data_IF_004220925331
#
_entry.id   IF_004220925331
#
_cell.length_a   1.000
_cell.length_b   1.000
_cell.length_c   1.000
_cell.angle_alpha   90.00
_cell.angle_beta   90.00
_cell.angle_gamma   90.00
#
_symmetry.space_group_name_H-M   'P 1'
#
loop_
_entity.id
_entity.type
_entity.pdbx_description
1 polymer ?
#
# COMPACT_ATOMS: atom_id res chain seq x y z
N UNK A 1 -4.08 12.47 22.43
CA UNK A 1 -4.77 11.60 21.51
C UNK A 1 -6.16 11.56 21.90
N UNK A 2 -6.77 12.62 20.93
CA UNK A 2 -8.29 12.37 21.18
C UNK A 2 -8.48 10.42 20.75
N UNK A 3 -10.22 10.18 21.08
CA UNK A 3 -10.60 9.20 21.05
C UNK A 3 -10.81 8.48 19.75
N UNK A 4 -10.76 9.36 19.04
CA UNK A 4 -11.65 9.36 17.55
C UNK A 4 -10.20 9.64 16.80
N UNK A 5 -9.01 10.16 17.06
CA UNK A 5 -7.57 10.09 16.47
C UNK A 5 -7.24 8.56 16.38
N UNK A 6 -7.19 8.17 17.76
CA UNK A 6 -6.90 6.91 18.53
C UNK A 6 -7.47 5.80 17.55
N UNK A 7 -8.88 6.00 16.96
CA UNK A 7 -9.96 5.11 16.23
C UNK A 7 -9.39 5.10 14.98
N UNK A 8 -9.00 6.30 14.18
CA UNK A 8 -8.65 6.77 12.88
C UNK A 8 -7.24 6.13 12.76
N UNK A 9 -6.32 6.20 13.27
CA UNK A 9 -5.48 5.21 13.50
C UNK A 9 -4.76 4.27 13.95
N UNK A 10 -4.71 3.47 13.22
CA UNK A 10 -3.97 2.10 13.90
C UNK A 10 -2.18 2.34 13.43
N UNK A 11 -1.79 1.97 14.62
CA UNK A 11 -0.35 1.96 15.62
C UNK A 11 -0.15 1.23 16.19
N UNK A 12 0.99 0.46 15.44
CA UNK A 12 1.48 -1.16 16.52
C UNK A 12 2.21 -0.57 17.94
N UNK A 13 2.42 0.88 17.78
CA UNK A 13 2.61 1.54 19.15
C UNK A 13 1.70 2.11 20.20
N UNK A 14 0.47 1.48 19.55
CA UNK A 14 -0.85 2.32 20.22
C UNK A 14 -1.48 0.90 20.67
N UNK A 15 -0.69 -0.31 20.27
CA UNK A 15 -1.56 -1.81 21.07
C UNK A 15 -0.54 -2.63 22.37
N UNK A 16 -1.11 -2.31 23.61
CA UNK A 16 -0.14 -1.74 24.70
C UNK A 16 0.44 -3.45 24.58
N UNK A 17 1.34 -2.77 25.56
CA UNK A 17 2.39 -3.39 26.73
C UNK A 17 3.32 -4.77 26.81
N UNK A 18 4.04 -4.78 26.12
CA UNK A 18 5.00 -6.12 26.47
C UNK A 18 5.34 -6.94 25.30
N UNK A 19 6.83 -7.34 24.40
CA UNK A 19 7.29 -8.30 23.86
C UNK A 19 6.61 -7.63 22.23
N UNK A 20 7.85 -8.19 21.58
CA UNK A 20 7.48 -7.70 19.95
C UNK A 20 7.08 -9.33 19.56
N UNK A 21 5.51 -9.75 19.84
CA UNK A 21 5.12 -10.76 19.34
C UNK A 21 4.68 -10.29 17.76
N UNK A 22 5.08 -11.36 17.06
CA UNK A 22 4.13 -11.02 15.35
C UNK A 22 3.00 -11.25 15.60
N UNK A 23 2.18 -9.78 15.56
CA UNK A 23 0.75 -9.61 15.60
C UNK A 23 0.73 -9.69 13.91
N UNK A 24 -0.54 -11.31 13.73
CA UNK A 24 -0.91 -10.83 12.63
C UNK A 24 -2.02 -10.15 12.85
N UNK A 25 -2.51 -9.46 11.73
CA UNK A 25 -3.62 -8.62 11.83
C UNK A 25 -4.81 -9.20 11.19
N UNK A 26 -5.74 -10.52 12.09
CA UNK A 26 -6.88 -11.01 11.60
C UNK A 26 -7.78 -10.83 10.56
N UNK A 27 -7.89 -10.77 9.26
CA UNK A 27 -8.86 -10.39 8.41
C UNK A 27 -8.31 -9.53 7.29
N UNK A 28 -7.32 -8.51 7.80
CA UNK A 28 -6.79 -7.06 6.66
C UNK A 28 -5.55 -8.43 5.56
N UNK A 29 -4.68 -9.33 6.34
CA UNK A 29 -3.61 -10.13 5.63
C UNK A 29 -3.52 -11.18 4.99
N UNK A 30 -4.77 -11.95 5.41
CA UNK A 30 -5.04 -13.27 4.94
C UNK A 30 -5.45 -13.05 3.08
N UNK A 31 -4.38 -14.06 2.43
CA UNK A 31 -5.31 -14.15 1.02
C UNK A 31 -6.63 -15.11 1.07
N UNK A 32 -7.50 -14.54 0.58
CA UNK A 32 -8.64 -15.38 0.26
C UNK A 32 -9.11 -14.99 -1.57
N UNK A 33 -8.43 -15.45 -2.22
CA UNK A 33 -8.41 -15.59 -3.65
C UNK A 33 -9.14 -14.16 -4.07
N UNK A 34 -9.12 -13.19 -3.37
CA UNK A 34 -9.42 -11.61 -4.07
C UNK A 34 -8.04 -11.18 -3.46
N UNK A 35 -7.39 -10.40 -4.70
CA UNK A 35 -6.97 -9.45 -4.16
C UNK A 35 -6.84 -8.01 -2.72
N UNK A 36 -6.30 -7.56 -2.89
CA UNK A 36 -6.39 -6.91 -1.28
C UNK A 36 -5.43 -6.75 -0.35
N UNK A 37 -4.13 -5.70 -0.20
CA UNK A 37 -3.31 -5.14 0.26
C UNK A 37 -3.58 -6.36 2.08
N UNK A 38 -2.73 -7.02 1.83
CA UNK A 38 -2.31 -7.65 3.18
C UNK A 38 -2.01 -6.73 4.14
N UNK A 39 -1.72 -7.63 5.51
CA UNK A 39 -0.81 -6.86 6.93
C UNK A 39 -0.23 -5.29 6.40
N UNK A 40 -1.03 -4.15 7.08
CA UNK A 40 0.10 -3.23 6.31
C UNK A 40 0.37 -2.97 7.44
N UNK A 41 1.73 -2.44 8.23
CA UNK A 41 2.55 -1.88 8.80
C UNK A 41 3.03 -0.33 8.93
N UNK A 42 3.43 0.25 9.97
CA UNK A 42 4.31 1.72 9.51
C UNK A 42 5.40 1.69 11.37
N UNK A 43 6.20 2.28 11.05
CA UNK A 43 7.05 2.41 12.04
C UNK A 43 6.91 3.88 12.68
N UNK A 44 7.30 4.06 14.06
CA UNK A 44 6.96 5.27 14.63
C UNK A 44 7.22 6.55 14.37
N UNK A 45 8.28 6.79 13.36
CA UNK A 45 8.89 8.46 12.65
C UNK A 45 7.29 8.14 11.00
N UNK A 46 7.12 7.30 10.33
CA UNK A 46 5.54 7.27 9.81
C UNK A 46 4.49 7.90 10.50
N UNK A 47 4.15 6.98 11.34
CA UNK A 47 2.64 6.99 12.30
C UNK A 47 3.04 9.00 12.76
N UNK A 48 4.10 9.09 13.75
CA UNK A 48 4.01 10.47 14.10
C UNK A 48 3.72 11.56 12.84
N UNK A 49 4.61 11.47 11.88
CA UNK A 49 4.51 12.16 10.60
C UNK A 49 3.12 12.23 10.26
N UNK A 50 2.04 11.02 9.84
CA UNK A 50 0.91 11.17 10.06
C UNK A 50 0.13 12.26 11.08
N UNK A 51 0.76 11.93 11.91
CA UNK A 51 -0.26 12.44 13.07
C UNK A 51 -0.04 13.95 13.46
N UNK A 52 1.66 14.21 13.42
CA UNK A 52 1.77 15.88 12.78
C UNK A 52 1.29 16.04 12.22
N UNK A 53 0.55 16.25 11.15
CA UNK A 53 0.30 16.69 9.49
C UNK A 53 -1.51 16.30 9.84
N UNK A 54 -1.40 15.76 10.72
CA UNK A 54 -3.49 15.48 10.56
C UNK A 54 -3.80 15.00 9.71
N UNK A 55 -3.25 13.51 9.05
CA UNK A 55 -3.50 12.96 7.75
C UNK A 55 -4.22 11.68 8.17
N UNK A 56 -4.91 11.57 9.07
CA UNK A 56 -5.61 10.64 9.50
C UNK A 56 -6.78 10.26 9.22
N UNK A 57 -7.20 11.22 8.70
CA UNK A 57 -8.79 10.88 8.21
C UNK A 57 -8.93 12.05 6.59
N UNK A 58 -9.79 11.39 5.56
CA UNK A 58 -10.34 12.15 4.46
C UNK A 58 -10.50 13.35 4.91
N UNK A 59 -11.04 13.92 5.65
CA UNK A 59 -11.40 15.23 5.63
C UNK A 59 -9.75 15.96 6.75
N UNK A 60 -8.77 15.68 7.34
CA UNK A 60 -7.89 15.87 7.48
C UNK A 60 -6.69 16.17 5.99
N UNK A 61 -6.83 15.09 5.34
CA UNK A 61 -6.44 15.25 4.14
C UNK A 61 -6.66 16.36 3.01
N UNK A 62 -8.27 16.77 2.89
CA UNK A 62 -8.57 17.56 2.35
C UNK A 62 -8.12 18.92 2.59
N UNK A 63 -8.15 18.70 4.32
CA UNK A 63 -7.54 20.23 4.52
C UNK A 63 -6.11 20.86 4.30
N UNK A 64 -5.42 19.80 4.29
CA UNK A 64 -3.93 20.03 4.26
C UNK A 64 -4.06 20.21 2.55
N UNK A 65 -4.96 19.79 1.86
CA UNK A 65 -5.29 19.69 0.10
C UNK A 65 -5.54 21.53 0.08
N UNK A 66 -6.38 21.83 1.00
CA UNK A 66 -6.60 23.23 0.74
C UNK A 66 -5.30 24.24 1.31
N UNK A 67 -4.69 23.50 2.61
CA UNK A 67 -3.32 24.65 2.61
C UNK A 67 -2.55 24.48 2.00
N UNK A 68 -2.59 23.64 1.04
CA UNK A 68 -1.53 23.65 -0.15
C UNK A 68 -1.65 24.42 -1.28
N UNK A 69 -2.73 24.21 -1.31
CA UNK A 69 -3.65 25.62 -2.45
C UNK A 69 -3.64 26.92 -1.97
N UNK A 70 -3.62 26.88 -1.03
CA UNK A 70 -4.03 28.18 -0.23
C UNK A 70 -1.79 28.84 -0.24
N UNK A 71 -1.33 28.24 0.02
CA UNK A 71 0.29 28.56 0.15
C UNK A 71 0.70 28.30 1.29
N UNK A 72 -0.18 27.99 2.14
CA UNK A 72 -0.16 27.70 3.70
C UNK A 72 1.13 26.36 4.16
N UNK A 73 0.60 25.24 3.70
CA UNK A 73 1.65 24.23 3.71
C UNK A 73 2.54 23.60 1.86
N UNK A 74 3.34 22.81 2.28
CA UNK A 74 3.75 22.38 1.17
C UNK A 74 3.49 21.13 1.15
N UNK A 75 4.22 20.28 -0.27
CA UNK A 75 3.74 18.85 -1.01
C UNK A 75 4.51 18.09 0.41
N UNK A 76 3.54 17.22 0.43
CA UNK A 76 4.14 15.71 1.58
C UNK A 76 5.39 15.17 1.03
N UNK A 77 6.39 15.36 2.43
CA UNK A 77 7.98 14.85 1.93
C UNK A 77 7.92 14.41 3.24
N UNK A 78 7.47 12.52 3.09
CA UNK A 78 8.19 11.61 4.87
C UNK A 78 9.32 12.08 5.14
N UNK A 79 9.30 11.97 6.36
CA UNK A 79 11.05 11.69 7.17
C UNK A 79 11.75 10.65 6.50
N UNK A 80 12.88 10.99 6.21
CA UNK A 80 13.54 9.91 5.62
C UNK A 80 13.73 8.47 6.10
N UNK A 81 12.89 8.85 7.88
CA UNK A 81 13.31 7.40 8.61
C UNK A 81 12.22 6.69 8.37
N UNK A 82 10.95 7.02 7.56
CA UNK A 82 9.78 6.21 7.35
C UNK A 82 9.82 5.25 6.76
N UNK A 83 9.26 4.17 7.25
CA UNK A 83 8.88 2.62 7.34
C UNK A 83 7.64 2.35 6.80
N UNK A 84 7.50 1.41 5.75
CA UNK A 84 6.25 0.89 5.75
C UNK A 84 6.15 -0.66 5.35
N UNK A 85 5.57 -2.06 5.80
CA UNK A 85 5.74 -2.91 6.02
C UNK A 85 4.09 -3.79 5.23
N UNK A 86 4.23 -4.66 3.80
CA UNK A 86 3.02 -4.89 3.77
C UNK A 86 3.17 -6.90 3.71
N UNK A 87 2.00 -7.19 4.23
CA UNK A 87 2.35 -9.31 4.41
C UNK A 87 1.32 -9.55 4.23
N UNK A 88 1.49 -10.96 3.36
CA UNK A 88 0.31 -11.53 2.50
C UNK A 88 0.35 -12.94 4.04
N UNK A 89 -0.18 -13.64 4.13
CA UNK A 89 -0.41 -15.07 4.51
C UNK A 89 -1.86 -15.53 4.13
N UNK A 90 -1.67 -16.88 3.97
CA UNK A 90 -1.91 -18.27 3.43
C UNK A 90 -2.48 -18.41 5.45
N UNK A 91 -4.19 -19.19 4.90
CA UNK A 91 -4.51 -20.47 5.70
C UNK A 91 -3.51 -21.72 4.94
N UNK A 92 -2.64 -21.92 5.75
CA UNK A 92 -2.02 -23.15 4.87
C UNK A 92 -3.21 -24.72 4.67
N UNK A 93 -4.12 -25.07 5.46
CA UNK A 93 -4.88 -26.00 5.73
C UNK A 93 -5.78 -25.93 4.15
N UNK A 94 -6.22 -24.48 4.39
CA UNK A 94 -7.32 -24.06 3.26
C UNK A 94 -6.47 -24.14 2.02
N UNK A 95 -5.25 -23.76 2.05
CA UNK A 95 -4.35 -23.93 0.72
C UNK A 95 -3.73 -25.31 0.06
N UNK A 96 -4.09 -26.39 0.95
CA UNK A 96 -3.64 -27.69 0.75
C UNK A 96 -1.83 -27.88 0.77
N UNK A 97 -1.25 -26.73 1.92
CA UNK A 97 -0.08 -27.05 2.14
C UNK A 97 -0.08 -28.52 2.89
N UNK A 98 0.89 -29.31 3.02
CA UNK A 98 1.08 -30.39 3.83
C UNK A 98 1.59 -30.21 5.17
N UNK A 99 1.15 -30.45 6.33
CA UNK A 99 1.18 -30.64 7.92
C UNK A 99 3.12 -30.54 7.93
N UNK A 100 3.41 -31.34 6.68
CA UNK A 100 4.87 -31.67 7.33
C UNK A 100 5.94 -30.59 6.55
N UNK A 101 5.13 -29.63 5.96
CA UNK A 101 5.97 -28.66 5.59
C UNK A 101 5.29 -26.85 5.99
N UNK A 102 4.80 -27.09 7.40
CA UNK A 102 4.15 -25.77 8.10
C UNK A 102 5.48 -25.24 8.35
N UNK A 103 6.28 -25.84 8.89
CA UNK A 103 7.73 -25.43 9.63
C UNK A 103 8.47 -24.65 8.37
N UNK A 104 8.37 -25.01 7.27
CA UNK A 104 9.01 -24.14 6.51
C UNK A 104 8.20 -22.15 6.24
N UNK A 105 7.37 -22.17 6.55
CA UNK A 105 7.00 -20.79 6.80
C UNK A 105 6.87 -20.17 8.42
N UNK A 106 7.16 -18.91 7.90
CA UNK A 106 7.33 -18.43 9.17
C UNK A 106 5.60 -18.34 9.46
N UNK A 107 5.14 -19.00 10.81
CA UNK A 107 3.49 -19.25 10.82
C UNK A 107 3.26 -18.90 12.60
N UNK A 108 1.42 -18.52 12.64
CA UNK A 108 0.99 -17.96 13.74
C UNK A 108 0.00 -18.99 14.13
N UNK A 109 -0.58 -18.84 14.81
CA UNK A 109 -2.16 -19.58 15.07
C UNK A 109 -3.09 -18.49 15.50
N UNK A 110 -4.04 -18.54 14.93
CA UNK A 110 -5.48 -18.01 14.53
C UNK A 110 -6.73 -17.90 15.13
N UNK A 111 -7.47 -17.70 15.82
CA UNK A 111 -8.96 -18.34 15.65
C UNK A 111 -9.79 -17.24 14.87
N UNK A 112 -10.30 -17.72 13.70
CA UNK A 112 -11.06 -17.23 12.83
C UNK A 112 -12.18 -16.78 13.45
N UNK A 113 -12.84 -15.05 13.47
CA UNK A 113 -14.05 -15.10 14.24
C UNK A 113 -15.60 -15.41 13.23
N UNK A 114 -14.84 -15.83 11.96
CA UNK A 114 -16.16 -15.94 10.93
C UNK A 114 -16.86 -17.44 11.47
N UNK A 115 -15.92 -18.77 12.09
CA UNK A 115 -15.92 -19.64 11.77
C UNK A 115 -15.67 -19.98 13.62
N UNK A 116 -14.84 -19.62 14.71
CA UNK A 116 -14.26 -19.91 15.80
C UNK A 116 -13.41 -21.32 15.57
N UNK A 117 -13.03 -21.30 14.61
CA UNK A 117 -12.10 -22.52 14.54
C UNK A 117 -10.36 -21.73 14.36
N UNK A 118 -9.61 -22.46 15.33
CA UNK A 118 -8.05 -22.22 15.07
C UNK A 118 -7.68 -22.34 14.29
N UNK A 119 -6.88 -21.79 13.04
CA UNK A 119 -6.20 -22.11 12.16
C UNK A 119 -4.41 -21.60 12.06
N UNK A 120 -3.71 -22.40 11.21
CA UNK A 120 -2.29 -22.39 11.40
C UNK A 120 -2.43 -21.17 9.55
N UNK A 121 -1.72 -19.79 9.46
CA UNK A 121 -1.50 -19.04 8.97
C UNK A 121 0.21 -19.21 8.88
N UNK A 122 0.78 -19.13 7.32
CA UNK A 122 1.84 -18.86 7.41
C UNK A 122 2.20 -17.48 6.34
N UNK A 123 3.10 -17.09 6.75
CA UNK A 123 3.95 -16.15 6.01
C UNK A 123 3.98 -16.04 4.10
N UNK A 124 3.78 -15.95 3.43
CA UNK A 124 3.95 -15.81 1.97
C UNK A 124 4.39 -14.92 1.01
N UNK A 125 4.17 -13.84 1.49
CA UNK A 125 4.64 -12.29 0.93
C UNK A 125 5.35 -11.15 1.79
N UNK A 126 6.24 -10.16 1.77
CA UNK A 126 6.70 -9.43 2.69
C UNK A 126 6.93 -8.11 1.77
N UNK A 127 6.34 -7.32 1.99
CA UNK A 127 6.74 -6.23 1.12
C UNK A 127 8.07 -5.01 2.35
N UNK A 128 8.87 -4.51 2.24
CA UNK A 128 9.59 -3.49 2.97
C UNK A 128 9.83 -2.07 2.02
N UNK A 129 9.34 -0.97 2.62
CA UNK A 129 9.68 -0.27 1.23
C UNK A 129 9.70 0.96 2.72
N UNK A 130 10.61 1.96 2.07
CA UNK A 130 11.45 2.80 3.07
C UNK A 130 11.95 4.31 2.75
N UNK A 131 11.69 5.43 2.86
CA UNK A 131 11.71 7.04 2.26
C UNK A 131 13.04 7.43 2.72
N UNK A 132 14.20 6.44 2.79
CA UNK A 132 15.59 6.74 2.76
C UNK A 132 16.23 7.48 1.41
N UNK A 133 16.13 7.05 0.58
CA UNK A 133 15.99 7.70 -1.06
C UNK A 133 15.26 8.45 -1.39
N UNK A 134 15.67 9.47 -2.37
CA UNK A 134 14.98 10.48 -3.34
C UNK A 134 13.44 10.25 -3.49
N UNK A 135 12.93 9.03 -3.98
CA UNK A 135 11.83 8.16 -4.24
C UNK A 135 11.65 7.24 -3.17
N UNK A 136 10.47 6.46 -3.31
CA UNK A 136 10.74 5.12 -2.20
C UNK A 136 11.22 4.03 -2.90
N UNK A 137 12.30 3.43 -1.31
CA UNK A 137 12.78 2.28 -1.97
C UNK A 137 11.52 0.83 -1.62
N UNK A 138 12.11 0.00 -2.67
CA UNK A 138 10.89 -1.18 -2.31
C UNK A 138 11.48 -2.40 -2.29
N UNK A 139 11.25 -3.31 -1.38
CA UNK A 139 11.58 -4.85 -1.96
C UNK A 139 10.54 -5.28 -1.53
N UNK A 140 10.42 -6.63 -2.78
CA UNK A 140 9.59 -7.90 -2.26
C UNK A 140 9.89 -9.31 -2.39
N UNK A 141 9.75 -9.83 -0.81
CA UNK A 141 9.90 -11.18 -0.46
C UNK A 141 8.82 -12.03 -0.77
N UNK A 142 8.60 -13.41 -1.17
CA UNK A 142 7.99 -14.91 -0.97
C UNK A 142 8.57 -15.52 -0.52
N UNK A 143 8.04 -17.15 -0.21
CA UNK A 143 8.15 -18.07 0.05
C UNK A 143 8.65 -18.38 -1.10
N UNK A 144 9.38 -19.37 -1.04
CA UNK A 144 9.84 -20.23 -2.28
C UNK A 144 8.72 -21.34 -3.08
N UNK A 145 7.43 -21.43 -2.10
CA UNK A 145 6.47 -22.29 -2.48
C UNK A 145 5.31 -21.53 -3.46
N UNK A 146 5.40 -19.81 -3.30
CA UNK A 146 4.23 -18.95 -4.12
C UNK A 146 4.41 -19.29 -5.03
N UNK A 147 3.62 -19.15 -6.15
CA UNK A 147 3.15 -19.21 -7.49
C UNK A 147 4.23 -18.57 -8.52
N UNK A 148 4.91 -19.12 -9.56
CA UNK A 148 5.73 -17.71 -10.20
C UNK A 148 5.18 -16.53 -10.79
N UNK A 149 5.87 -16.28 -10.60
CA UNK A 149 6.16 -14.23 -10.91
C UNK A 149 7.16 -13.75 -12.02
N UNK A 150 7.80 -14.86 -12.44
CA UNK A 150 8.96 -14.20 -13.14
C UNK A 150 8.90 -12.90 -14.26
N UNK A 151 7.71 -13.18 -14.80
CA UNK A 151 7.91 -11.49 -15.89
C UNK A 151 7.71 -10.53 -15.14
N UNK A 152 7.65 -10.22 -13.92
CA UNK A 152 7.36 -9.19 -13.13
C UNK A 152 8.38 -9.48 -11.74
N UNK A 153 9.26 -9.94 -11.97
CA UNK A 153 10.44 -10.56 -10.63
C UNK A 153 11.54 -9.93 -11.38
N UNK A 154 12.49 -9.53 -10.68
CA UNK A 154 14.06 -9.18 -11.32
C UNK A 154 14.72 -10.07 -10.16
N UNK A 155 15.69 -11.01 -11.52
CA UNK A 155 16.80 -11.34 -10.63
C UNK A 155 17.42 -11.09 -9.40
N UNK A 156 17.29 -11.73 -8.66
CA UNK A 156 18.62 -11.90 -7.34
C UNK A 156 19.93 -12.23 -7.44
N UNK A 157 20.71 -11.30 -8.43
CA UNK A 157 22.08 -11.58 -8.47
C UNK A 157 22.93 -11.45 -7.14
N UNK A 158 22.15 -10.95 -6.09
CA UNK A 158 23.28 -11.55 -5.03
C UNK A 158 22.50 -12.77 -3.88
N UNK A 159 21.59 -13.18 -4.08
CA UNK A 159 21.16 -14.54 -3.14
C UNK A 159 21.27 -14.23 -1.88
N UNK A 160 20.88 -15.17 -1.17
CA UNK A 160 20.49 -15.33 0.03
C UNK A 160 21.82 -15.28 1.26
N UNK A 161 21.44 -13.96 1.76
CA UNK A 161 22.66 -14.22 3.08
C UNK A 161 23.05 -14.71 3.74
N UNK A 162 24.39 -15.23 3.31
CA UNK A 162 24.47 -15.97 4.76
C UNK A 162 23.96 -16.62 6.24
N UNK A 163 23.88 -15.06 6.92
CA UNK A 163 22.73 -14.87 8.43
C UNK A 163 21.52 -15.87 8.20
N UNK A 164 21.18 -15.96 7.08
CA UNK A 164 19.81 -16.43 6.98
C UNK A 164 19.38 -18.38 6.69
N UNK A 165 20.71 -18.35 6.58
CA UNK A 165 20.88 -19.91 6.58
C UNK A 165 20.46 -20.86 7.68
N UNK A 166 19.62 -21.83 7.94
CA UNK A 166 19.21 -22.55 8.69
C UNK A 166 18.31 -21.82 9.46
N UNK A 167 17.80 -20.67 9.01
CA UNK A 167 16.63 -20.26 9.81
C UNK A 167 15.15 -20.30 8.61
N UNK A 168 14.21 -19.73 9.28
CA UNK A 168 12.96 -19.75 8.68
C UNK A 168 13.11 -18.47 7.19
N UNK A 169 13.81 -18.12 7.05
CA UNK A 169 13.81 -17.11 6.07
C UNK A 169 14.50 -17.40 4.97
N UNK A 170 15.24 -18.70 5.06
CA UNK A 170 15.79 -19.44 4.21
C UNK A 170 15.11 -20.37 2.71
N UNK A 171 13.55 -19.84 3.36
CA UNK A 171 12.47 -20.27 2.69
C UNK A 171 11.90 -19.32 1.70
N UNK A 172 12.39 -18.34 2.00
CA UNK A 172 11.96 -16.80 0.74
C UNK A 172 13.43 -16.21 0.36
N UNK A 173 12.18 -15.77 -0.38
CA UNK A 173 13.34 -15.27 -1.96
C UNK A 173 13.25 -13.77 -2.47
N UNK A 174 13.95 -13.05 -2.42
CA UNK A 174 13.90 -11.58 -3.32
C UNK A 174 13.14 -11.88 -4.27
N UNK A 175 12.22 -11.03 -4.61
CA UNK A 175 11.34 -11.18 -6.34
C UNK A 175 11.84 -9.64 -6.96
N UNK A 176 12.22 -8.85 -5.78
CA UNK A 176 12.87 -7.95 -6.49
C UNK A 176 13.16 -6.57 -5.93
N UNK A 177 13.58 -5.59 -6.55
CA UNK A 177 13.47 -4.12 -5.56
C UNK A 177 13.10 -2.86 -6.77
N UNK A 178 13.50 -1.65 -6.26
CA UNK A 178 12.87 -0.94 -7.03
C UNK A 178 12.94 0.25 -6.07
N UNK A 179 13.92 1.18 -7.25
CA UNK A 179 13.68 3.06 -6.18
C UNK A 179 13.32 3.80 -7.33
N UNK A 180 12.90 3.16 -8.57
CA UNK A 180 12.88 4.65 -9.97
C UNK A 180 11.53 3.94 -10.26
N UNK A 181 10.76 4.77 -10.81
CA UNK A 181 10.01 4.73 -11.52
C UNK A 181 9.91 4.08 -13.33
N UNK A 182 11.07 4.40 -13.67
CA UNK A 182 11.48 3.84 -14.76
C UNK A 182 12.72 3.90 -15.02
N UNK A 183 13.19 2.70 -16.33
CA UNK A 183 14.65 2.42 -16.37
C UNK A 183 15.58 3.81 -17.03
N UNK A 184 16.84 3.28 -17.41
CA UNK A 184 17.25 4.24 -18.34
C UNK A 184 16.78 4.35 -19.85
N UNK A 185 16.45 3.71 -20.01
CA UNK A 185 15.72 3.38 -21.68
C UNK A 185 14.05 4.54 -21.38
N UNK A 186 13.58 4.27 -20.47
CA UNK A 186 12.69 5.58 -20.05
C UNK A 186 11.22 4.35 -20.21
N UNK A 187 12.03 3.14 -20.51
CA UNK A 187 10.59 2.10 -20.09
C UNK A 187 10.22 1.88 -18.27
N UNK A 188 9.02 1.86 -17.74
CA UNK A 188 8.36 1.90 -16.52
C UNK A 188 9.34 0.72 -15.90
N UNK A 189 9.39 0.99 -14.83
CA UNK A 189 9.78 -0.53 -13.99
C UNK A 189 8.68 -1.16 -13.57
N UNK A 190 8.89 -2.29 -13.78
CA UNK A 190 7.83 -3.16 -13.03
C UNK A 190 8.08 -4.33 -12.17
N UNK A 191 7.78 -4.15 -10.45
CA UNK A 191 7.82 -5.33 -9.57
C UNK A 191 7.11 -5.87 -9.02
N UNK A 192 6.31 -6.34 -8.91
CA UNK A 192 4.61 -7.33 -8.22
C UNK A 192 5.23 -8.49 -7.70
N UNK A 193 4.19 -8.76 -6.58
CA UNK A 193 4.30 -10.04 -6.15
C UNK A 193 2.56 -10.34 -6.27
N UNK A 194 2.99 -12.21 -6.39
CA UNK A 194 1.53 -12.76 -6.64
C UNK A 194 0.20 -12.50 -6.07
N UNK A 195 0.58 -12.33 -4.80
CA UNK A 195 -0.18 -12.63 -3.34
C UNK A 195 -0.86 -11.02 -3.36
N UNK A 196 0.24 -10.23 -2.87
CA UNK A 196 -0.15 -8.81 -2.85
C UNK A 196 -0.60 -8.18 -3.51
N UNK A 197 -0.03 -7.72 -5.04
CA UNK A 197 -0.26 -7.42 -5.80
C UNK A 197 -1.84 -8.35 -7.19
N UNK A 198 -2.51 -9.02 -6.17
CA UNK A 198 -3.45 -10.34 -6.74
C UNK A 198 -4.45 -9.68 -7.52
N UNK A 199 -4.62 -10.09 -8.97
CA UNK A 199 -5.31 -9.50 -9.71
C UNK A 199 -5.45 -7.92 -10.49
N UNK A 200 -3.99 -7.06 -10.28
CA UNK A 200 -3.11 -6.27 -10.66
C UNK A 200 -1.71 -6.41 -10.99
N UNK A 201 -1.35 -7.74 -10.94
CA UNK A 201 -0.07 -8.08 -11.06
C UNK A 201 0.96 -7.09 -12.15
N UNK A 202 0.74 -5.97 -12.31
CA UNK A 202 1.60 -5.31 -13.45
C UNK A 202 2.14 -3.96 -12.70
N UNK A 203 1.66 -3.62 -11.76
CA UNK A 203 1.42 -2.31 -11.03
C UNK A 203 2.96 -2.50 -10.09
N UNK A 204 3.70 -1.64 -9.59
CA UNK A 204 4.54 -1.89 -8.73
C UNK A 204 4.21 -0.65 -7.54
N UNK A 205 4.17 -1.42 -6.26
CA UNK A 205 4.30 -0.68 -4.82
C UNK A 205 3.95 1.04 -5.11
N UNK A 206 5.33 1.22 -5.35
CA UNK A 206 5.80 3.10 -5.60
C UNK A 206 5.38 3.27 -6.52
N UNK A 207 4.90 2.88 -7.96
CA UNK A 207 4.57 3.42 -8.83
C UNK A 207 2.95 3.78 -8.95
N UNK A 208 2.21 2.71 -7.95
CA UNK A 208 0.93 2.81 -7.84
C UNK A 208 0.48 3.26 -6.66
N UNK A 209 1.20 3.84 -5.50
CA UNK A 209 1.15 4.90 -4.64
C UNK A 209 1.45 6.17 -5.17
N UNK A 210 2.49 6.47 -5.89
CA UNK A 210 2.79 7.70 -6.45
C UNK A 210 1.54 8.25 -7.19
N UNK A 211 0.65 7.83 -7.97
CA UNK A 211 -0.44 7.99 -8.34
C UNK A 211 -1.41 8.29 -7.14
N UNK A 212 -1.44 7.81 -5.90
CA UNK A 212 -2.34 7.91 -4.64
C UNK A 212 -2.42 9.52 -4.47
N UNK A 213 -3.85 10.16 -4.79
CA UNK A 213 -4.14 11.55 -4.58
C UNK A 213 -5.36 11.83 -3.74
N UNK A 214 -5.55 13.19 -3.23
CA UNK A 214 -6.56 13.86 -2.79
C UNK A 214 -6.68 14.98 -3.01
N UNK A 215 -7.96 15.50 -2.85
CA UNK A 215 -8.37 16.99 -3.66
C UNK A 215 -8.95 17.71 -2.68
N UNK A 216 -9.65 18.84 -2.51
CA UNK A 216 -10.51 19.56 -2.10
C UNK A 216 -11.55 19.60 -1.35
N UNK A 217 -12.12 18.91 -2.09
CA UNK A 217 -13.66 18.21 -2.12
C UNK A 217 -13.34 16.69 -2.12
N UNK A 218 -13.99 16.16 -1.27
CA UNK A 218 -14.06 14.74 -1.59
C UNK A 218 -16.04 14.42 -2.53
N UNK A 219 -16.25 14.39 -3.42
CA UNK A 219 -17.22 14.14 -4.15
C UNK A 219 -17.99 12.65 -3.35
N UNK A 220 -19.22 12.87 -3.03
CA UNK A 220 -20.20 12.18 -1.99
C UNK A 220 -20.12 10.82 -2.65
N UNK A 221 -19.05 10.15 -3.31
CA UNK A 221 -19.25 8.76 -3.78
C UNK A 221 -18.53 7.91 -2.93
N UNK A 222 -19.08 7.19 -2.11
CA UNK A 222 -18.03 6.17 -1.40
C UNK A 222 -17.41 5.56 -1.78
N UNK A 223 -16.91 5.53 -2.86
CA UNK A 223 -15.74 4.86 -3.81
C UNK A 223 -14.82 5.68 -4.38
N UNK A 224 -14.18 7.09 -3.94
CA UNK A 224 -13.55 7.99 -4.28
C UNK A 224 -14.21 8.64 -5.34
N UNK A 225 -13.61 10.02 -5.80
CA UNK A 225 -14.46 10.92 -6.50
C UNK A 225 -13.75 10.60 -7.84
N UNK A 226 -14.39 11.13 -8.80
CA UNK A 226 -13.75 11.14 -10.04
C UNK A 226 -12.39 11.35 -10.41
N UNK A 227 -11.48 11.71 -9.23
CA UNK A 227 -10.65 12.19 -9.21
C UNK A 227 -9.42 11.31 -8.94
N UNK A 228 -9.85 10.89 -7.43
CA UNK A 228 -9.07 9.12 -7.73
C UNK A 228 -9.40 8.41 -8.51
N UNK A 229 -10.53 8.59 -9.65
CA UNK A 229 -10.96 7.54 -10.52
C UNK A 229 -9.22 7.45 -11.44
N UNK A 230 -8.79 8.93 -11.74
CA UNK A 230 -7.40 8.68 -12.71
C UNK A 230 -6.41 8.03 -12.07
N UNK A 231 -6.54 7.81 -10.78
CA UNK A 231 -5.07 7.33 -9.97
C UNK A 231 -5.28 5.62 -10.11
N UNK A 232 -6.91 5.36 -10.16
CA UNK A 232 -7.16 3.96 -9.78
C UNK A 232 -7.51 3.33 -10.97
N UNK A 233 -7.50 4.07 -12.10
CA UNK A 233 -8.14 3.81 -13.67
C UNK A 233 -6.09 3.24 -14.27
N UNK A 234 -5.44 3.76 -13.73
CA UNK A 234 -4.50 3.48 -13.31
C UNK A 234 -3.94 2.21 -13.30
N UNK A 235 -4.78 1.46 -12.27
CA UNK A 235 -4.80 0.12 -11.43
C UNK A 235 -5.65 -0.74 -12.37
N UNK A 236 -6.19 -0.41 -13.77
CA UNK A 236 -7.24 -1.27 -14.15
C UNK A 236 -8.26 -1.44 -13.54
N UNK A 237 -8.30 -0.85 -12.67
CA UNK A 237 -9.88 -0.22 -11.58
C UNK A 237 -10.83 0.66 -11.94
N UNK A 238 -11.78 0.30 -12.10
CA UNK A 238 -13.43 1.14 -12.17
C UNK A 238 -13.89 1.60 -11.17
N UNK A 239 -13.74 2.71 -10.78
CA UNK A 239 -14.16 3.24 -9.26
C UNK A 239 -15.29 4.46 -9.54
N UNK A 240 -15.79 4.59 -10.84
CA UNK A 240 -16.11 6.07 -11.30
C UNK A 240 -17.26 5.89 -12.78
N UNK A 241 -18.47 6.40 -12.39
CA UNK A 241 -19.10 6.33 -13.73
C UNK A 241 -18.76 6.69 -14.86
N UNK A 242 -17.53 7.61 -14.76
CA UNK A 242 -17.06 7.72 -16.47
C UNK A 242 -15.97 6.71 -16.53
N UNK A 243 -16.16 6.12 -17.66
CA UNK A 243 -14.94 4.85 -17.33
C UNK A 243 -13.42 5.52 -17.89
N UNK A 244 -12.54 4.93 -17.53
CA UNK A 244 -11.36 5.07 -17.47
C UNK A 244 -10.39 5.69 -18.45
N UNK A 245 -10.67 4.91 -20.09
CA UNK A 245 -10.05 5.58 -21.16
C UNK A 245 -11.02 6.83 -21.60
N UNK A 246 -11.82 7.45 -20.55
CA UNK A 246 -11.97 8.58 -20.89
C UNK A 246 -11.16 9.80 -20.26
N UNK A 247 -10.44 9.06 -18.82
CA UNK A 247 -10.38 9.95 -17.57
C UNK A 247 -8.64 10.43 -17.90
N UNK A 248 -7.90 9.26 -18.58
CA UNK A 248 -6.37 9.42 -18.32
C UNK A 248 -5.81 9.27 -20.03
N UNK A 249 -6.39 8.66 -20.90
CA UNK A 249 -5.79 8.46 -22.07
C UNK A 249 -6.63 6.93 -22.43
N UNK A 250 -7.50 7.25 -23.80
CA UNK A 250 -7.90 6.11 -24.47
C UNK A 250 -6.93 5.40 -24.75
N UNK A 251 -5.87 5.87 -25.84
CA UNK A 251 -4.67 5.12 -25.77
C UNK A 251 -4.10 3.98 -24.72
N UNK A 252 -4.32 4.06 -23.54
CA UNK A 252 -3.40 2.77 -22.71
C UNK A 252 -4.60 1.94 -22.08
N UNK A 253 -5.78 1.71 -23.18
CA UNK A 253 -6.37 0.82 -22.92
C UNK A 253 -6.75 0.15 -24.50
N UNK A 254 -7.11 -1.21 -23.96
CA UNK A 254 -7.46 -2.42 -25.33
C UNK A 254 -8.40 -3.05 -24.94
N UNK A 255 -9.66 -3.12 -25.29
CA UNK A 255 -11.02 -3.96 -24.72
C UNK A 255 -11.29 -3.90 -23.35
N UNK A 256 -10.83 -2.20 -22.96
CA UNK A 256 -11.03 -1.54 -21.51
C UNK A 256 -10.22 -1.80 -20.45
N UNK A 257 -9.05 -2.51 -20.65
CA UNK A 257 -8.67 -2.87 -19.63
C UNK A 257 -6.99 -2.42 -20.30
N UNK A 258 -6.17 -1.87 -19.13
CA UNK A 258 -4.91 -0.86 -19.07
C UNK A 258 -4.09 -1.75 -19.22
N UNK A 259 -3.32 -1.62 -20.60
CA UNK A 259 -2.83 -2.42 -21.95
C UNK A 259 -1.24 -2.01 -21.04
N UNK A 260 -0.67 -0.81 -20.40
CA UNK A 260 0.37 -0.50 -20.47
C UNK A 260 0.58 0.66 -18.82
N UNK A 261 1.06 -0.04 -17.83
CA UNK A 261 2.11 0.86 -17.27
C UNK A 261 2.42 1.92 -17.08
N UNK A 262 2.18 3.22 -16.46
CA UNK A 262 2.67 4.35 -16.89
C UNK A 262 3.76 4.76 -16.53
N UNK A 263 4.41 4.29 -15.12
CA UNK A 263 5.81 4.42 -14.73
C UNK A 263 5.63 5.93 -13.85
N UNK A 264 6.58 6.51 -14.04
CA UNK A 264 6.48 8.01 -13.23
C UNK A 264 5.24 8.87 -13.39
N UNK A 265 4.77 9.23 -12.47
CA UNK A 265 3.43 10.31 -12.60
C UNK A 265 3.76 11.58 -12.97
N UNK A 266 2.62 11.65 -13.74
CA UNK A 266 2.96 13.01 -14.32
C UNK A 266 1.80 13.65 -14.31
N UNK A 267 2.44 15.38 -14.00
CA UNK A 267 2.08 16.49 -13.31
C UNK A 267 0.48 16.76 -13.71
N UNK A 268 -0.20 16.23 -15.01
CA UNK A 268 -1.54 16.41 -15.71
C UNK A 268 -2.12 15.83 -14.78
N UNK A 269 -2.00 14.76 -14.12
CA UNK A 269 -2.82 13.14 -13.15
C UNK A 269 -3.18 14.51 -11.77
N UNK A 270 -2.74 15.57 -11.41
CA UNK A 270 -2.70 16.51 -10.45
C UNK A 270 -3.63 17.47 -10.88
N UNK A 271 -4.33 17.95 -11.99
CA UNK A 271 -4.55 18.93 -12.10
C UNK A 271 -5.74 18.89 -12.73
N UNK A 272 -6.60 20.32 -12.82
CA UNK A 272 -7.92 20.34 -13.54
C UNK A 272 -7.76 22.06 -14.17
N UNK A 273 -8.77 21.79 -15.62
CA UNK A 273 -8.35 22.82 -16.22
C UNK A 273 -7.23 23.59 -16.13
N UNK A 274 -5.92 23.26 -15.97
CA UNK A 274 -4.54 23.44 -16.06
C UNK A 274 -3.96 24.22 -15.14
N UNK A 275 -4.98 23.67 -13.44
CA UNK A 275 -4.55 24.25 -12.61
C UNK A 275 -4.83 23.21 -11.38
N UNK A 276 -3.80 23.62 -10.33
CA UNK A 276 -3.60 22.03 -9.50
C UNK A 276 -4.69 22.06 -8.47
N UNK A 277 -5.51 20.66 -8.59
CA UNK A 277 -6.53 20.14 -7.73
C UNK A 277 -6.29 19.12 -7.17
N UNK A 278 -5.21 18.59 -7.10
CA UNK A 278 -5.11 17.05 -6.18
C UNK A 278 -3.70 17.35 -5.88
N UNK A 279 -3.09 16.88 -4.35
CA UNK A 279 -1.71 16.70 -3.75
C UNK A 279 -1.49 14.96 -4.10
N UNK A 280 -0.63 14.53 -4.28
CA UNK A 280 -0.07 12.86 -4.00
C UNK A 280 -0.21 13.29 -2.31
N UNK A 281 -0.65 11.70 -2.10
CA UNK A 281 -0.60 11.20 -1.06
C UNK A 281 0.17 10.20 -0.70
N UNK A 282 0.70 9.31 -1.78
CA UNK A 282 1.99 8.38 -1.36
C UNK A 282 1.49 7.27 -0.48
N UNK A 283 2.12 6.61 0.33
CA UNK A 283 1.77 5.77 1.84
C UNK A 283 0.78 6.48 2.42
N UNK A 284 0.40 7.70 2.27
CA UNK A 284 -0.56 8.06 3.75
C UNK A 284 -1.49 7.37 3.06
N UNK A 285 -2.05 7.06 1.83
CA UNK A 285 -3.25 6.64 1.40
C UNK A 285 -2.92 5.01 0.89
N UNK A 286 -2.31 4.29 1.43
CA UNK A 286 -2.69 2.81 1.35
C UNK A 286 -3.72 2.37 1.81
N UNK A 287 -4.94 2.43 0.72
CA UNK A 287 -6.19 1.97 0.46
C UNK A 287 -6.25 0.36 0.83
N UNK A 288 -7.07 -0.04 2.03
CA UNK A 288 -7.63 0.74 3.02
C UNK A 288 -7.25 1.00 4.30
N UNK A 289 -6.05 1.37 4.91
CA UNK A 289 -5.55 1.48 6.17
C UNK A 289 -5.08 2.25 7.10
N UNK A 290 -4.60 3.61 6.36
CA UNK A 290 -4.13 4.47 7.33
C UNK A 290 -4.98 6.00 7.74
N UNK A 291 -5.25 6.44 6.42
CA UNK A 291 -6.33 7.57 6.78
C UNK A 291 -7.82 6.91 6.28
N UNK A 292 -8.37 7.07 7.69
CA UNK A 292 -9.57 6.52 7.32
C UNK A 292 -10.87 6.86 6.43
N UNK A 293 -11.75 6.23 6.24
CA UNK A 293 -12.97 7.54 5.59
C UNK A 293 -13.89 7.54 6.31
N UNK A 294 -13.16 7.45 7.68
CA UNK A 294 -14.59 7.83 8.84
C UNK A 294 -14.35 9.47 9.00
N UNK A 295 -15.75 9.98 8.75
CA UNK A 295 -15.78 11.31 9.02
C UNK A 295 -15.70 12.08 10.26
N UNK A 296 -15.14 12.68 10.07
CA UNK A 296 -14.71 13.24 11.81
C UNK A 296 -16.12 13.98 12.37
N UNK A 297 -16.14 13.52 13.45
CA UNK A 297 -17.54 13.47 14.70
C UNK A 297 -17.02 14.92 15.16
N UNK A 298 -16.08 15.09 15.40
CA UNK A 298 -15.27 16.46 16.38
C UNK A 298 -14.43 17.52 15.90
N UNK A 299 -14.96 19.12 15.78
CA UNK A 299 -14.20 20.25 15.89
C UNK A 299 -12.77 19.64 15.26
N UNK A 300 -11.60 19.65 14.11
CA UNK A 300 -10.47 19.62 14.17
C UNK A 300 -9.60 20.31 15.66
N UNK A 301 -8.53 19.39 15.91
CA UNK A 301 -7.51 19.59 16.75
C UNK A 301 -7.01 21.44 16.11
N UNK A 302 -6.72 22.07 17.02
CA UNK A 302 -6.27 23.61 16.81
C UNK A 302 -4.99 23.20 15.57
N UNK A 303 -4.52 22.66 15.97
CA UNK A 303 -3.10 22.50 15.06
C UNK A 303 -3.42 21.93 13.24
N UNK A 304 -4.78 21.35 13.11
CA UNK A 304 -5.20 20.85 12.10
C UNK A 304 -5.82 21.83 11.56
N UNK A 305 -5.62 23.28 11.75
CA UNK A 305 -6.57 24.22 10.98
C UNK A 305 -5.50 25.22 10.65
N UNK A 306 -5.09 25.60 9.51
CA UNK A 306 -4.04 26.16 8.72
C UNK A 306 -4.57 27.51 8.22
#
# INVERSE_FOLDING_TARGET
MSPQERKALLSFHDMADSLISPQFSPGDGVFKGGGGFGETRMNRSTYEFIKRNCLWSAQGMQRYAQAILDGKKLPLVFDPDSIEVKAAWLDLKAHNIPNEKWREYYSTTWKDPADGVEKVYGLTSLHIITKDVSNWFWASFHHKNAPENDAFETEDSYGMPPVLKGTVWEKYKLGGTQTDFVKPTGEPTILSDYYVEFGFQKSSCISCHATSAIGVKMPDFPRGGPNQAKATCLLGTNISEVPCNELIDSRLFESGKLIRELGAPLPEWFEEDGKKAYFQTDFVWSIPFRASRVIETSAPPARCVW
#
